data_IF_828535140044
#
_entry.id   IF_828535140044
#
_cell.length_a   1.000
_cell.length_b   1.000
_cell.length_c   1.000
_cell.angle_alpha   90.00
_cell.angle_beta   90.00
_cell.angle_gamma   90.00
#
_symmetry.space_group_name_H-M   'P 1'
#
loop_
_entity.id
_entity.type
_entity.pdbx_description
1 polymer ?
#
# COMPACT_ATOMS: atom_id res chain seq x y z
N UNK A 1 10.34 10.33 20.22
CA UNK A 1 10.67 11.90 20.84
C UNK A 1 9.64 12.69 20.08
N UNK A 2 8.24 12.22 20.41
CA UNK A 2 6.98 12.93 20.40
C UNK A 2 6.83 14.31 19.49
N UNK A 3 7.59 14.90 18.87
CA UNK A 3 7.28 16.09 17.63
C UNK A 3 5.51 15.63 16.96
N UNK A 4 4.97 16.36 17.45
CA UNK A 4 3.26 16.55 16.61
C UNK A 4 3.84 18.12 15.35
N UNK A 5 3.39 16.86 14.46
CA UNK A 5 4.23 17.81 13.02
C UNK A 5 2.95 18.14 12.82
N UNK A 6 2.74 19.28 12.16
CA UNK A 6 1.10 20.53 11.96
C UNK A 6 1.32 19.69 10.66
N UNK A 7 -0.23 19.81 9.91
CA UNK A 7 -0.46 19.32 9.00
C UNK A 7 -0.03 20.54 7.94
N UNK A 8 0.45 20.60 6.98
CA UNK A 8 0.51 21.64 5.86
C UNK A 8 -1.26 22.05 5.24
N UNK A 9 -0.86 23.18 5.33
CA UNK A 9 -2.44 23.56 4.93
C UNK A 9 -2.75 23.23 3.60
N UNK A 10 -2.22 22.58 2.78
CA UNK A 10 -2.54 23.07 1.45
C UNK A 10 -2.67 21.13 1.12
N UNK A 11 -2.04 20.59 2.52
CA UNK A 11 -2.15 18.79 2.04
C UNK A 11 -3.47 18.58 3.22
N UNK A 12 -3.58 19.05 4.29
CA UNK A 12 -4.72 19.21 5.45
C UNK A 12 -6.35 17.66 4.63
N UNK A 13 -6.66 17.28 5.18
CA UNK A 13 -7.31 16.35 4.95
C UNK A 13 -7.24 15.36 3.40
N UNK A 14 -5.74 15.44 2.71
CA UNK A 14 -5.24 14.66 1.86
C UNK A 14 -4.56 13.04 2.16
N UNK A 15 -4.79 12.35 1.41
CA UNK A 15 -4.37 10.79 1.95
C UNK A 15 -3.56 10.51 0.52
N UNK A 16 -2.39 10.51 0.84
CA UNK A 16 -1.81 9.24 -0.16
C UNK A 16 -1.53 8.13 0.01
N UNK A 17 -1.32 7.13 -0.38
CA UNK A 17 -0.98 6.04 -0.67
C UNK A 17 -1.22 5.70 0.47
N UNK A 18 0.33 5.10 1.14
CA UNK A 18 0.33 5.05 2.72
C UNK A 18 -0.38 5.87 3.38
N UNK A 19 -0.56 7.10 3.75
CA UNK A 19 -1.75 7.74 4.65
C UNK A 19 -2.88 7.25 4.27
N UNK A 20 -3.79 6.78 3.38
CA UNK A 20 -4.67 6.04 3.67
C UNK A 20 -4.70 4.64 4.55
N UNK A 21 -3.91 4.02 4.14
CA UNK A 21 -3.22 2.69 4.91
C UNK A 21 -3.29 2.81 6.34
N UNK A 22 -2.47 3.88 6.44
CA UNK A 22 -2.43 4.38 7.84
C UNK A 22 -3.22 5.35 8.66
N UNK A 23 -4.71 5.56 7.78
CA UNK A 23 -5.73 5.90 8.48
C UNK A 23 -6.85 4.66 8.86
N UNK A 24 -6.33 3.68 7.64
CA UNK A 24 -7.10 2.23 7.74
C UNK A 24 -7.07 1.63 9.37
N UNK A 25 -5.33 1.10 9.41
CA UNK A 25 -4.83 0.62 10.22
C UNK A 25 -4.28 1.33 11.43
N UNK A 26 -4.01 2.53 11.40
CA UNK A 26 -3.81 3.57 12.50
C UNK A 26 -4.80 3.85 13.09
N UNK A 27 -5.38 4.61 12.56
CA UNK A 27 -6.57 5.06 13.42
C UNK A 27 -7.99 4.68 13.44
N UNK A 28 -8.30 3.81 12.22
CA UNK A 28 -9.78 2.66 12.52
C UNK A 28 -8.87 1.31 13.54
N UNK A 29 -7.82 0.88 13.24
CA UNK A 29 -8.03 -0.70 14.28
C UNK A 29 -6.98 -0.10 15.44
N UNK A 30 -6.45 1.15 15.15
CA UNK A 30 -5.30 1.34 16.37
C UNK A 30 -4.07 0.89 16.71
N UNK A 31 -3.01 0.22 15.17
CA UNK A 31 -2.04 0.30 15.76
C UNK A 31 -0.92 1.71 15.48
N UNK A 32 0.08 1.28 16.33
CA UNK A 32 0.67 2.42 16.40
C UNK A 32 1.68 2.45 15.16
N UNK A 33 1.23 4.43 15.21
CA UNK A 33 1.78 4.69 13.88
C UNK A 33 3.18 5.65 14.11
N UNK A 34 4.35 5.59 13.27
CA UNK A 34 5.84 5.54 13.34
C UNK A 34 6.26 6.80 12.09
N UNK A 35 6.96 7.79 12.21
CA UNK A 35 7.12 8.91 10.87
C UNK A 35 8.33 7.97 10.32
N UNK A 36 9.18 7.09 11.46
CA UNK A 36 10.34 6.50 10.87
C UNK A 36 10.31 5.14 10.95
N UNK A 37 11.31 3.89 10.50
CA UNK A 37 11.38 2.77 10.83
C UNK A 37 11.83 2.60 12.45
N UNK A 38 11.88 1.37 13.17
CA UNK A 38 12.83 0.75 14.53
C UNK A 38 11.84 0.89 15.19
N UNK A 39 10.38 1.39 15.26
CA UNK A 39 9.28 1.51 16.33
C UNK A 39 8.62 0.38 16.55
N UNK A 40 8.82 -0.58 17.36
CA UNK A 40 8.19 -2.19 17.63
C UNK A 40 6.79 -1.54 17.24
N UNK A 41 6.35 -2.70 16.81
CA UNK A 41 5.01 -2.80 16.38
C UNK A 41 4.23 -1.49 15.47
N UNK A 42 4.78 -0.52 15.48
CA UNK A 42 4.40 0.73 14.44
C UNK A 42 4.56 0.63 12.92
N UNK A 43 3.56 1.02 12.65
CA UNK A 43 3.32 1.32 10.79
C UNK A 43 4.01 2.57 10.31
N UNK A 44 5.30 2.45 9.29
CA UNK A 44 6.00 3.40 9.26
C UNK A 44 5.20 4.20 8.38
N UNK A 45 6.05 5.43 8.01
CA UNK A 45 5.49 6.66 6.62
C UNK A 45 5.31 5.91 5.57
N UNK A 46 6.09 5.40 5.08
CA UNK A 46 6.68 5.59 3.42
C UNK A 46 6.43 4.03 3.15
N UNK A 47 5.87 4.18 1.78
CA UNK A 47 5.50 2.68 1.06
C UNK A 47 6.46 1.36 1.09
N UNK A 48 7.85 2.12 0.64
CA UNK A 48 8.41 0.67 0.72
C UNK A 48 9.18 0.71 2.24
N UNK A 49 9.13 1.35 3.19
CA UNK A 49 9.48 1.17 4.45
C UNK A 49 8.48 0.16 5.65
N UNK A 50 7.08 0.49 4.93
CA UNK A 50 5.68 -0.22 5.15
C UNK A 50 6.08 -1.76 4.47
N UNK A 51 6.76 -1.91 3.23
CA UNK A 51 7.21 -3.29 2.74
C UNK A 51 8.25 -3.64 3.53
N UNK A 52 9.50 -2.90 3.66
CA UNK A 52 10.58 -4.00 4.42
C UNK A 52 10.51 -3.72 6.14
N UNK A 53 9.75 -3.03 6.90
CA UNK A 53 9.90 -2.65 8.05
C UNK A 53 8.41 -2.57 9.15
N UNK A 54 7.66 -2.81 8.56
CA UNK A 54 6.29 -2.89 9.34
C UNK A 54 5.77 -3.97 10.12
N UNK A 55 5.71 -4.42 11.35
CA UNK A 55 5.02 -5.13 11.94
C UNK A 55 4.26 -6.66 10.82
N UNK A 56 4.40 -7.86 11.54
CA UNK A 56 3.66 -8.93 10.62
C UNK A 56 4.28 -9.78 10.06
N UNK A 57 4.23 -10.65 8.53
CA UNK A 57 4.46 -11.29 7.57
C UNK A 57 4.74 -11.02 6.64
N UNK A 58 5.75 -11.24 5.36
CA UNK A 58 6.27 -10.68 4.09
C UNK A 58 5.86 -12.16 3.68
N UNK A 59 4.97 -12.07 2.68
CA UNK A 59 4.18 -13.10 2.19
C UNK A 59 4.99 -14.14 1.19
N UNK A 60 5.23 -12.28 0.07
CA UNK A 60 6.11 -12.28 -0.96
C UNK A 60 6.99 -10.73 -0.96
N UNK A 61 7.91 -11.09 -1.81
CA UNK A 61 8.78 -9.60 -1.85
C UNK A 61 9.82 -10.13 -3.07
N UNK A 62 10.10 -8.70 -4.54
CA UNK A 62 10.66 -9.04 -5.13
C UNK A 62 10.78 -7.94 -6.26
N UNK A 63 12.39 -7.87 -6.53
CA UNK A 63 12.71 -6.36 -7.15
C UNK A 63 11.54 -6.98 -8.43
N UNK A 64 11.27 -7.72 -9.68
CA UNK A 64 10.28 -7.67 -10.69
C UNK A 64 9.11 -8.61 -9.62
N UNK A 65 7.93 -8.66 -10.66
CA UNK A 65 6.94 -9.18 -10.44
C UNK A 65 7.06 -10.35 -9.84
N UNK A 66 6.54 -10.69 -8.78
CA UNK A 66 6.63 -12.20 -7.85
C UNK A 66 5.21 -12.45 -8.51
N UNK A 67 4.76 -13.86 -8.69
CA UNK A 67 3.82 -15.01 -8.15
C UNK A 67 2.52 -14.46 -6.86
N UNK A 68 1.49 -14.44 -7.63
CA UNK A 68 1.06 -14.52 -6.24
C UNK A 68 0.99 -15.40 -5.73
N UNK A 69 1.03 -14.98 -3.94
CA UNK A 69 0.90 -15.86 -3.03
C UNK A 69 -0.58 -16.59 -2.75
N UNK A 70 -0.44 -17.94 -2.76
CA UNK A 70 -1.58 -19.00 -2.18
C UNK A 70 -2.37 -18.36 -1.24
N UNK A 71 -1.52 -17.67 -0.33
CA UNK A 71 -2.23 -17.23 1.08
C UNK A 71 -2.74 -15.50 1.61
N UNK A 72 -2.62 -14.82 -0.13
CA UNK A 72 -3.52 -13.68 -0.06
C UNK A 72 -4.92 -13.53 0.75
N UNK A 73 -5.23 -12.76 1.71
CA UNK A 73 -5.94 -12.39 2.42
C UNK A 73 -6.44 -10.90 2.55
N UNK A 74 -7.98 -10.83 2.71
CA UNK A 74 -8.54 -9.64 2.56
C UNK A 74 -7.93 -8.48 3.85
N UNK A 75 -7.37 -7.32 3.53
CA UNK A 75 -6.54 -6.84 4.43
C UNK A 75 -5.45 -6.91 4.66
N UNK A 76 -4.69 -7.91 3.58
CA UNK A 76 -3.29 -7.81 3.28
C UNK A 76 -2.66 -6.54 2.58
N UNK A 77 -1.56 -5.83 3.39
CA UNK A 77 -0.57 -4.67 2.25
C UNK A 77 -0.13 -5.26 1.18
N UNK A 78 -0.56 -4.54 -0.24
CA UNK A 78 0.10 -5.07 -1.31
C UNK A 78 1.25 -3.83 -1.66
N UNK A 79 2.09 -3.98 -2.36
CA UNK A 79 2.93 -2.85 -2.78
C UNK A 79 3.45 -3.26 -4.02
N UNK A 80 3.86 -1.56 -4.70
CA UNK A 80 4.07 -1.06 -6.31
C UNK A 80 5.32 -0.54 -6.12
N UNK A 81 6.02 -0.54 -7.68
CA UNK A 81 7.30 -0.12 -8.31
C UNK A 81 6.42 0.56 -9.14
N UNK A 82 5.58 1.75 -9.06
CA UNK A 82 4.55 2.48 -10.09
C UNK A 82 5.02 3.44 -10.77
N UNK A 83 5.53 4.17 -10.41
CA UNK A 83 6.73 5.05 -11.03
C UNK A 83 7.64 4.85 -11.93
N UNK A 84 7.95 5.40 -13.07
CA UNK A 84 8.56 4.97 -13.63
C UNK A 84 9.62 5.89 -13.85
N UNK A 85 9.80 7.13 -12.94
CA UNK A 85 10.79 8.29 -13.02
C UNK A 85 11.76 8.64 -11.64
N UNK A 86 11.44 7.73 -10.89
CA UNK A 86 12.49 7.79 -9.67
C UNK A 86 12.82 6.17 -8.71
N UNK A 87 13.35 5.26 -10.26
CA UNK A 87 13.38 3.82 -10.04
C UNK A 87 13.23 3.05 -10.18
N UNK A 88 13.27 2.11 -9.29
CA UNK A 88 12.80 0.48 -9.00
C UNK A 88 12.22 0.22 -7.47
N UNK A 89 12.07 1.80 -6.51
CA UNK A 89 12.10 1.14 -5.28
C UNK A 89 10.23 1.69 -5.26
N UNK A 90 9.95 0.33 -4.63
CA UNK A 90 8.51 0.86 -3.73
C UNK A 90 8.07 1.75 -3.49
N UNK A 91 7.07 2.55 -4.53
CA UNK A 91 6.41 3.85 -4.22
C UNK A 91 5.34 4.26 -3.60
N UNK A 92 4.30 3.03 -4.02
CA UNK A 92 2.68 2.72 -3.47
C UNK A 92 2.30 1.91 -3.09
N UNK A 93 1.03 1.85 -2.40
CA UNK A 93 0.59 0.83 -1.27
C UNK A 93 -0.92 0.86 -1.17
N UNK A 94 -1.67 -0.10 -1.06
CA UNK A 94 -2.76 -0.72 -0.83
C UNK A 94 -3.22 -1.73 -0.37
N UNK A 95 -4.39 -1.51 -0.26
CA UNK A 95 -4.89 -3.00 0.49
C UNK A 95 -6.08 -3.98 -0.20
N UNK A 96 -5.49 -5.30 -0.02
CA UNK A 96 -6.10 -6.34 -0.72
C UNK A 96 -7.18 -6.68 -0.38
N UNK A 97 -8.04 -6.86 -1.00
CA UNK A 97 -10.14 -7.20 -0.54
C UNK A 97 -10.35 -8.13 -1.11
N UNK A 98 -9.47 -9.13 -1.66
CA UNK A 98 -10.04 -10.49 -2.13
C UNK A 98 -10.32 -10.74 -4.08
N UNK A 99 -10.53 -11.25 -4.75
CA UNK A 99 -11.04 -11.81 -6.05
C UNK A 99 -12.32 -11.10 -6.07
N UNK A 100 -12.22 -10.68 -7.34
CA UNK A 100 -14.02 -10.30 -7.77
C UNK A 100 -14.47 -11.59 -8.77
N UNK A 101 -15.55 -11.32 -9.13
CA UNK A 101 -16.68 -12.09 -9.48
C UNK A 101 -15.72 -12.92 -10.90
N UNK A 102 -14.36 -12.33 -11.58
CA UNK A 102 -14.30 -12.73 -12.63
C UNK A 102 -12.57 -13.66 -12.12
N UNK A 103 -12.53 -13.35 -10.84
CA UNK A 103 -11.41 -14.38 -9.81
C UNK A 103 -10.31 -13.32 -10.37
N UNK A 104 -10.18 -11.75 -10.44
CA UNK A 104 -9.23 -11.29 -9.96
C UNK A 104 -9.10 -11.02 -9.07
N UNK A 105 -7.56 -10.43 -8.66
CA UNK A 105 -7.40 -10.25 -6.97
C UNK A 105 -7.59 -8.77 -7.22
N UNK A 106 -8.07 -8.12 -6.84
CA UNK A 106 -8.51 -6.49 -6.31
C UNK A 106 -8.19 -6.18 -4.89
N UNK A 107 -7.72 -4.65 -4.92
CA UNK A 107 -7.06 -3.83 -4.13
C UNK A 107 -7.48 -2.69 -4.16
N UNK A 108 -7.69 -1.55 -2.82
CA UNK A 108 -7.60 -0.67 -3.01
C UNK A 108 -6.61 0.18 -2.31
N UNK A 109 -6.61 1.39 -2.72
CA UNK A 109 -5.55 2.19 -2.64
C UNK A 109 -5.91 3.86 -2.96
N UNK A 110 -5.62 5.02 -2.06
CA UNK A 110 -5.45 6.26 -2.16
C UNK A 110 -4.34 6.90 -4.09
N UNK A 111 -5.07 7.50 -4.90
CA UNK A 111 -4.41 7.43 -6.36
C UNK A 111 -4.77 8.68 -6.36
N UNK A 112 -3.64 9.77 -6.75
CA UNK A 112 -3.72 11.14 -7.51
C UNK A 112 -4.60 11.23 -8.37
N UNK A 113 -4.67 10.34 -9.21
CA UNK A 113 -5.46 10.59 -10.13
C UNK A 113 -6.75 10.04 -9.96
N UNK A 114 -7.34 9.56 -8.84
CA UNK A 114 -9.15 9.72 -8.56
C UNK A 114 -9.09 10.52 -7.42
N UNK A 115 -8.18 11.74 -6.76
CA UNK A 115 -8.25 12.44 -5.95
C UNK A 115 -8.56 12.08 -4.63
N UNK A 116 -8.09 10.79 -4.21
CA UNK A 116 -8.43 9.50 -2.78
C UNK A 116 -8.51 8.33 -3.29
N UNK A 117 -9.20 7.56 -2.27
CA UNK A 117 -9.16 6.41 -2.01
C UNK A 117 -9.98 5.87 -3.15
N UNK A 118 -9.86 4.28 -3.73
CA UNK A 118 -10.39 3.79 -5.04
C UNK A 118 -10.58 2.54 -5.24
N UNK A 119 -11.49 1.92 -5.10
CA UNK A 119 -11.34 0.44 -5.55
C UNK A 119 -11.67 0.39 -7.45
N UNK A 120 -12.04 1.86 -8.03
CA UNK A 120 -12.38 1.61 -9.59
C UNK A 120 -10.87 1.76 -10.25
N UNK A 121 -10.82 1.70 -11.64
CA UNK A 121 -10.51 1.31 -12.62
C UNK A 121 -9.71 2.59 -13.15
N UNK A 122 -10.01 3.55 -12.60
CA UNK A 122 -9.42 4.79 -12.62
C UNK A 122 -7.93 5.02 -12.38
N UNK A 123 -6.80 5.91 -13.42
CA UNK A 123 -5.24 5.22 -13.28
C UNK A 123 -5.15 4.02 -13.57
N UNK A 124 -5.80 3.01 -13.86
CA UNK A 124 -5.52 1.73 -14.22
C UNK A 124 -6.47 0.57 -13.28
N UNK A 125 -6.20 -0.52 -14.13
CA UNK A 125 -7.39 -1.30 -13.19
C UNK A 125 -7.34 -1.84 -12.00
N UNK A 126 -7.64 -1.82 -11.15
CA UNK A 126 -7.67 -2.32 -9.78
C UNK A 126 -7.16 -3.82 -9.26
N UNK A 127 -5.94 -4.14 -9.84
CA UNK A 127 -6.18 -5.59 -9.85
C UNK A 127 -4.75 -5.98 -9.80
N UNK A 128 -3.87 -7.12 -9.40
CA UNK A 128 -2.98 -7.30 -9.22
C UNK A 128 -2.46 -8.41 -9.78
N UNK A 129 -3.33 -9.25 -10.38
CA UNK A 129 -3.04 -10.05 -11.80
C UNK A 129 -3.26 -9.79 -13.47
N UNK A 130 -3.13 -10.11 -14.23
CA UNK A 130 -2.67 -9.94 -15.47
C UNK A 130 -2.09 -9.04 -15.87
N UNK A 131 -2.11 -8.15 -16.76
CA UNK A 131 -0.96 -7.54 -17.58
C UNK A 131 -1.23 -5.97 -17.43
N UNK A 132 -2.02 -5.46 -16.61
CA UNK A 132 -2.17 -3.99 -16.86
C UNK A 132 -1.22 -3.48 -15.86
N UNK A 133 -1.19 -1.91 -15.75
CA UNK A 133 -0.31 -1.30 -15.15
C UNK A 133 -0.06 -1.80 -13.69
N UNK A 134 -0.97 -1.89 -12.68
CA UNK A 134 -0.51 -2.25 -11.58
C UNK A 134 -0.18 -3.95 -11.22
N UNK A 135 -0.90 -4.68 -12.15
CA UNK A 135 -0.68 -6.04 -12.21
C UNK A 135 1.46 -6.02 -12.40
N UNK A 136 1.45 -5.15 -13.49
CA UNK A 136 3.32 -5.15 -13.72
C UNK A 136 4.10 -4.61 -12.83
N UNK A 137 3.49 -3.60 -12.14
CA UNK A 137 4.03 -2.83 -10.62
C UNK A 137 4.45 -3.31 -9.17
N UNK A 138 3.37 -4.78 -9.70
CA UNK A 138 3.53 -5.25 -8.49
C UNK A 138 4.49 -6.16 -7.84
N UNK A 139 4.92 -5.50 -6.60
CA UNK A 139 6.44 -6.16 -6.14
C UNK A 139 6.38 -6.98 -4.60
N UNK A 140 5.39 -6.35 -3.69
CA UNK A 140 5.28 -7.43 -2.26
C UNK A 140 3.97 -7.79 -2.28
N UNK A 141 3.82 -8.03 -1.09
CA UNK A 141 2.39 -8.60 -0.48
C UNK A 141 3.70 -8.37 1.48
N UNK A 142 2.48 -7.90 2.35
CA UNK A 142 2.71 -8.35 3.43
C UNK A 142 1.55 -8.23 4.52
N UNK A 143 1.42 -9.32 5.48
CA UNK A 143 0.30 -9.35 6.49
C UNK A 143 0.66 -8.54 7.34
N UNK A 144 0.07 -7.44 7.85
CA UNK A 144 -0.08 -6.86 9.72
C UNK A 144 -0.45 -7.77 10.63
#
# INVERSE_FOLDING_TARGET
DGFLDAAETAQIRSLDCSGYVRMVFGYRLGMPLARTVGVSGALPRRAFEMAGSAPGTVLVSSPTRPALPTALQAGDLVFFDASTTDGTQIDHTGIYLGSDSSGRARFISSRQTADGPTLGDVGGASVITGTGYWATAFRAVRRL
#
